data_IF_095460263444
#
_entry.id   IF_095460263444
#
_cell.length_a   1.000
_cell.length_b   1.000
_cell.length_c   1.000
_cell.angle_alpha   90.00
_cell.angle_beta   90.00
_cell.angle_gamma   90.00
#
_symmetry.space_group_name_H-M   'P 1'
#
loop_
_entity.id
_entity.type
_entity.pdbx_description
1 polymer ?
#
# COMPACT_ATOMS: atom_id res chain seq x y z
N UNK A 1 -31.63 9.90 -11.76
CA UNK A 1 -30.00 9.90 -11.92
C UNK A 1 -29.31 11.25 -10.84
N UNK A 2 -29.86 12.23 -11.02
CA UNK A 2 -29.35 12.55 -9.32
C UNK A 2 -29.49 11.80 -7.99
N UNK A 3 -30.96 11.64 -7.70
CA UNK A 3 -31.26 11.18 -6.74
C UNK A 3 -30.60 9.46 -6.56
N UNK A 4 -30.75 8.92 -7.40
CA UNK A 4 -29.78 7.35 -7.27
C UNK A 4 -28.74 7.53 -7.05
N UNK A 5 -27.61 8.86 -7.73
CA UNK A 5 -26.37 8.45 -7.33
C UNK A 5 -26.08 9.40 -5.68
N UNK A 6 -27.00 10.49 -5.30
CA UNK A 6 -27.14 10.51 -3.75
C UNK A 6 -27.22 9.41 -3.01
N UNK A 7 -28.33 8.42 -3.13
CA UNK A 7 -28.52 7.19 -2.44
C UNK A 7 -27.29 6.29 -2.34
N UNK A 8 -27.01 6.04 -3.61
CA UNK A 8 -25.38 5.18 -3.92
C UNK A 8 -24.12 6.06 -2.63
N UNK A 9 -24.40 6.97 -2.85
CA UNK A 9 -23.24 7.76 -1.67
C UNK A 9 -23.47 7.52 -0.28
N UNK A 10 -25.02 7.75 0.11
CA UNK A 10 -24.93 7.26 1.33
C UNK A 10 -25.17 6.67 1.84
N UNK A 11 -25.26 5.38 0.84
CA UNK A 11 -25.31 4.06 1.25
C UNK A 11 -23.48 3.45 1.97
N UNK A 12 -22.47 4.02 0.83
CA UNK A 12 -21.06 3.91 0.99
C UNK A 12 -20.62 4.62 2.19
N UNK A 13 -21.39 6.04 2.47
CA UNK A 13 -20.93 6.49 3.73
C UNK A 13 -21.52 5.95 4.71
N UNK A 14 -22.46 5.71 4.64
CA UNK A 14 -22.98 4.40 6.35
C UNK A 14 -22.20 3.35 6.85
N UNK A 15 -22.02 2.57 5.57
CA UNK A 15 -21.26 1.24 5.71
C UNK A 15 -19.91 2.09 6.01
N UNK A 16 -19.23 2.79 5.34
CA UNK A 16 -17.70 2.95 5.91
C UNK A 16 -17.73 3.68 7.62
N UNK A 17 -18.78 4.37 7.68
CA UNK A 17 -18.63 4.80 9.48
C UNK A 17 -18.95 3.46 9.85
N UNK A 18 -19.74 3.13 9.85
CA UNK A 18 -20.34 1.60 10.20
C UNK A 18 -18.72 0.83 10.36
N UNK A 19 -18.28 0.53 9.48
CA UNK A 19 -16.71 0.14 9.47
C UNK A 19 -15.64 0.51 10.40
N UNK A 20 -15.88 1.55 10.62
CA UNK A 20 -14.51 2.31 11.21
C UNK A 20 -15.33 2.15 12.64
N UNK A 21 -16.21 2.81 12.99
CA UNK A 21 -17.04 2.46 14.35
C UNK A 21 -16.44 0.96 14.81
N UNK A 22 -17.05 0.15 13.80
CA UNK A 22 -16.62 -1.63 14.64
C UNK A 22 -14.89 -1.62 14.53
N UNK A 23 -14.20 -1.00 14.18
CA UNK A 23 -12.90 -1.23 14.03
C UNK A 23 -12.11 -0.46 15.25
N UNK A 24 -12.98 0.67 15.73
CA UNK A 24 -12.49 1.11 17.01
C UNK A 24 -12.83 0.94 17.94
N UNK A 25 -14.34 -0.18 18.27
CA UNK A 25 -14.73 -1.33 19.39
C UNK A 25 -13.78 -2.14 19.85
N UNK A 26 -13.06 -3.21 18.46
CA UNK A 26 -12.58 -4.00 18.11
C UNK A 26 -10.88 -3.61 18.99
N UNK A 27 -10.13 -2.82 18.63
CA UNK A 27 -9.38 -2.00 19.10
C UNK A 27 -9.15 -1.29 20.44
N UNK A 28 -10.45 -0.96 21.19
CA UNK A 28 -10.59 -0.93 22.57
C UNK A 28 -10.52 -2.17 23.65
N UNK A 29 -11.45 -2.96 22.61
CA UNK A 29 -11.64 -4.42 23.26
C UNK A 29 -10.18 -5.11 23.68
N UNK A 30 -9.58 -4.81 22.61
CA UNK A 30 -7.98 -5.44 22.56
C UNK A 30 -7.13 -4.91 23.62
N UNK A 31 -7.17 -3.44 23.51
CA UNK A 31 -6.28 -3.19 24.76
C UNK A 31 -5.20 -2.62 23.70
N UNK A 32 -4.07 -1.47 24.31
CA UNK A 32 -3.07 -1.50 23.99
C UNK A 32 -2.18 -0.89 24.87
N UNK A 33 -0.89 -1.19 25.37
CA UNK A 33 -0.27 -0.86 26.22
C UNK A 33 0.76 0.20 26.45
N UNK A 34 0.31 1.37 26.73
CA UNK A 34 0.90 2.76 26.25
C UNK A 34 2.50 3.01 26.52
N UNK A 35 2.77 1.90 27.08
CA UNK A 35 4.15 2.34 27.42
C UNK A 35 5.25 1.13 27.30
N UNK A 36 4.60 0.37 26.35
CA UNK A 36 5.01 -0.37 25.14
C UNK A 36 6.08 0.39 24.32
N UNK A 37 7.45 -0.26 24.61
CA UNK A 37 8.76 0.37 23.63
C UNK A 37 9.03 -0.19 22.15
N UNK A 38 8.40 -1.58 22.05
CA UNK A 38 8.07 -2.51 20.89
C UNK A 38 6.56 -2.81 20.41
N UNK A 39 6.97 -3.30 19.23
CA UNK A 39 5.92 -3.81 18.66
C UNK A 39 5.95 -4.59 17.26
N UNK A 40 5.45 -5.48 16.90
CA UNK A 40 5.19 -6.61 15.87
C UNK A 40 4.01 -6.36 15.28
N UNK A 41 4.44 -5.76 13.82
CA UNK A 41 3.32 -5.63 13.34
C UNK A 41 3.14 -6.98 12.27
N UNK A 42 1.97 -7.71 11.97
CA UNK A 42 1.80 -8.34 10.73
C UNK A 42 0.83 -7.73 9.77
N UNK A 43 1.16 -7.47 8.46
CA UNK A 43 0.84 -6.91 7.40
C UNK A 43 -0.59 -8.08 6.40
N UNK A 44 -1.72 -8.20 6.96
CA UNK A 44 -2.32 -8.70 5.69
C UNK A 44 -2.97 -8.10 4.46
N UNK A 45 -2.92 -8.32 3.44
CA UNK A 45 -3.37 -7.35 2.34
C UNK A 45 -3.58 -8.14 0.67
N UNK A 46 -4.41 -7.98 0.06
CA UNK A 46 -4.65 -8.65 -1.19
C UNK A 46 -3.21 -8.34 -2.09
N UNK A 47 -3.25 -9.60 -3.32
CA UNK A 47 -2.03 -9.62 -3.71
C UNK A 47 -2.53 -9.02 -5.10
N UNK A 48 -1.28 -9.13 -5.66
CA UNK A 48 -1.92 -8.29 -7.68
C UNK A 48 -3.21 -9.36 -8.10
N UNK A 49 -4.43 -8.60 -8.73
CA UNK A 49 -5.18 -8.75 -9.38
C UNK A 49 -4.65 -8.61 -10.95
N UNK A 50 -5.40 -9.27 -11.82
CA UNK A 50 -5.36 -9.21 -13.32
C UNK A 50 -6.27 -9.95 -13.78
N UNK A 51 -7.26 -9.34 -14.03
CA UNK A 51 -8.69 -9.94 -14.64
C UNK A 51 -8.99 -9.31 -16.26
N UNK A 52 -9.92 -9.88 -16.61
CA UNK A 52 -10.23 -9.59 -18.04
C UNK A 52 -10.93 -8.00 -18.81
N UNK A 53 -10.99 -7.27 -17.49
CA UNK A 53 -11.13 -6.05 -17.22
C UNK A 53 -11.17 -5.74 -16.45
N UNK A 54 -10.03 -4.69 -16.27
CA UNK A 54 -9.93 -4.29 -14.02
C UNK A 54 -10.21 -2.82 -14.36
N UNK A 55 -10.89 -2.58 -13.20
CA UNK A 55 -11.74 -1.45 -12.58
C UNK A 55 -10.54 -0.17 -12.26
N UNK A 56 -10.51 0.79 -11.35
CA UNK A 56 -9.81 1.72 -10.73
C UNK A 56 -9.69 0.97 -9.44
N UNK A 57 -10.73 0.04 -8.54
CA UNK A 57 -10.13 -0.89 -7.73
C UNK A 57 -9.38 -1.65 -7.89
N UNK A 58 -8.91 -2.09 -8.72
CA UNK A 58 -7.79 -3.32 -9.09
C UNK A 58 -6.45 -2.40 -9.44
N UNK A 59 -6.70 -1.05 -9.99
CA UNK A 59 -5.49 -0.43 -10.13
C UNK A 59 -5.15 0.02 -8.85
N UNK A 60 -6.11 0.31 -7.76
CA UNK A 60 -5.37 0.72 -6.37
C UNK A 60 -5.15 -0.08 -5.95
N UNK A 61 -5.28 -1.51 -5.85
CA UNK A 61 -4.64 -3.08 -4.96
C UNK A 61 -3.27 -2.97 -5.70
N UNK A 62 -3.09 -3.05 -7.04
CA UNK A 62 -1.63 -2.96 -7.71
C UNK A 62 -0.78 -2.26 -7.50
N UNK A 63 -1.68 -0.77 -7.42
CA UNK A 63 -0.66 0.12 -7.25
C UNK A 63 -0.09 0.33 -5.55
N UNK A 64 -0.80 -0.30 -4.69
CA UNK A 64 -0.41 -0.75 -3.30
C UNK A 64 0.66 -1.91 -3.34
N UNK A 65 0.39 -2.51 -4.02
CA UNK A 65 1.59 -3.81 -4.65
C UNK A 65 2.49 -3.25 -5.08
N UNK A 66 2.68 -2.29 -5.71
CA UNK A 66 4.05 -1.81 -6.66
C UNK A 66 4.63 -1.02 -5.28
N UNK A 67 3.77 -0.50 -4.40
CA UNK A 67 4.84 0.11 -3.90
C UNK A 67 4.97 -0.24 -2.47
N UNK A 68 4.90 -1.84 -2.34
CA UNK A 68 5.05 -2.64 -1.56
C UNK A 68 6.28 -3.58 -1.65
N UNK A 69 6.23 -4.09 -2.85
CA UNK A 69 7.44 -4.46 -4.05
C UNK A 69 8.67 -3.20 -3.58
N UNK A 70 8.30 -1.86 -4.07
CA UNK A 70 9.50 -0.80 -3.75
C UNK A 70 9.91 -0.84 -2.24
N UNK A 71 9.59 -1.16 -1.55
CA UNK A 71 9.46 -0.99 -0.21
C UNK A 71 10.57 -2.05 0.45
N UNK A 72 10.00 -3.28 -0.42
CA UNK A 72 10.86 -4.53 -0.47
C UNK A 72 12.30 -4.48 -0.64
N UNK A 73 11.95 -4.19 -2.20
CA UNK A 73 13.53 -3.94 -2.76
C UNK A 73 14.44 -3.04 -2.48
N UNK A 74 14.01 -1.94 -1.72
CA UNK A 74 14.38 -0.89 -0.70
C UNK A 74 15.42 -1.53 0.34
N UNK A 75 14.47 -2.27 1.19
CA UNK A 75 15.23 -2.89 2.51
C UNK A 75 16.27 -3.82 2.30
N UNK A 76 15.46 -5.15 1.19
CA UNK A 76 16.22 -6.80 1.33
C UNK A 76 17.39 -6.21 0.85
N UNK A 77 17.52 -5.63 -0.61
CA UNK A 77 18.47 -5.18 -1.77
C UNK A 77 19.30 -3.97 -1.39
N UNK A 78 19.07 -2.59 -1.11
CA UNK A 78 19.93 -1.34 -1.04
C UNK A 78 20.60 -1.81 0.01
N UNK A 79 19.27 -1.73 1.32
CA UNK A 79 19.37 -1.07 2.42
C UNK A 79 20.67 -2.39 3.56
N UNK A 80 20.51 -3.65 3.05
CA UNK A 80 21.34 -5.14 3.16
C UNK A 80 22.93 -4.85 2.54
N UNK A 81 22.74 -4.22 1.29
CA UNK A 81 24.09 -4.17 0.68
C UNK A 81 24.77 -3.04 1.02
N UNK A 82 24.22 -1.91 1.76
CA UNK A 82 25.18 -0.66 2.63
C UNK A 82 25.16 -1.30 4.18
N UNK A 83 24.61 -2.05 4.70
CA UNK A 83 25.10 -2.16 5.98
C UNK A 83 25.93 -3.24 5.86
N UNK A 84 26.40 -4.09 5.09
CA UNK A 84 27.53 -5.60 4.13
C UNK A 84 28.85 -4.47 4.27
N UNK A 85 28.64 -2.94 2.72
CA UNK A 85 29.80 -2.39 3.06
C UNK A 85 30.17 -1.20 4.07
N UNK A 86 29.36 -1.43 5.01
CA UNK A 86 29.91 -0.29 6.09
C UNK A 86 30.00 -1.16 7.22
N UNK A 87 29.90 -2.57 7.36
CA UNK A 87 30.16 -3.81 8.56
C UNK A 87 31.54 -4.09 8.01
N UNK A 88 32.37 -3.84 6.63
CA UNK A 88 33.55 -4.25 5.64
C UNK A 88 33.20 -6.33 5.65
N UNK A 89 32.08 -6.55 5.33
CA UNK A 89 32.22 -7.32 5.10
C UNK A 89 32.26 -7.76 3.46
N UNK A 90 32.62 -9.29 3.23
CA UNK A 90 32.87 -9.85 1.90
C UNK A 90 31.58 -10.07 1.06
N UNK A 91 30.89 -9.42 0.16
CA UNK A 91 30.10 -9.10 -0.33
C UNK A 91 29.76 -8.74 -1.72
N UNK A 92 29.66 -9.34 -2.67
CA UNK A 92 29.07 -9.47 -3.94
C UNK A 92 27.69 -8.57 -4.33
N UNK A 93 28.22 -7.77 -5.08
CA UNK A 93 27.01 -6.77 -5.71
C UNK A 93 25.89 -8.00 -6.08
N UNK A 94 24.24 -7.45 -5.60
CA UNK A 94 23.03 -8.55 -6.51
C UNK A 94 22.65 -7.19 -7.19
N UNK A 95 22.07 -8.21 -8.48
CA UNK A 95 21.15 -7.13 -9.17
C UNK A 95 19.68 -7.64 -8.91
N UNK A 96 18.93 -6.99 -9.31
CA UNK A 96 17.65 -6.74 -9.06
C UNK A 96 16.76 -6.06 -9.91
N UNK A 97 15.52 -6.38 -9.46
CA UNK A 97 14.79 -5.67 -10.68
C UNK A 97 14.13 -4.50 -9.77
N UNK A 98 14.16 -3.12 -9.98
CA UNK A 98 13.65 -2.52 -9.19
C UNK A 98 12.40 -1.50 -10.25
N UNK A 99 11.38 -1.59 -9.56
CA UNK A 99 10.26 -0.90 -10.01
C UNK A 99 9.76 0.63 -10.53
N UNK A 100 10.82 0.99 -9.92
CA UNK A 100 10.80 2.67 -9.51
C UNK A 100 9.88 3.49 -11.04
N UNK A 101 10.47 2.41 -12.28
CA UNK A 101 10.03 3.40 -13.54
C UNK A 101 8.44 3.18 -13.49
N UNK A 102 7.83 2.08 -12.93
CA UNK A 102 6.87 1.95 -12.71
C UNK A 102 5.78 2.71 -12.39
N UNK A 103 6.15 3.57 -10.90
CA UNK A 103 5.68 4.09 -9.63
C UNK A 103 6.04 5.31 -10.55
N UNK A 104 7.05 5.47 -10.90
CA UNK A 104 7.02 7.08 -11.26
C UNK A 104 6.51 7.70 -12.35
N UNK A 105 5.76 6.84 -13.16
CA UNK A 105 4.74 6.81 -14.37
C UNK A 105 3.41 7.27 -13.80
N UNK A 106 3.30 6.27 -12.95
CA UNK A 106 2.32 6.48 -12.11
C UNK A 106 1.59 7.70 -11.04
N UNK A 107 2.98 7.91 -10.23
CA UNK A 107 2.97 9.10 -9.72
C UNK A 107 3.20 10.21 -9.79
N UNK A 108 3.58 10.20 -10.98
CA UNK A 108 4.08 11.90 -11.65
C UNK A 108 2.90 12.70 -11.78
N UNK A 109 2.98 13.62 -11.30
CA UNK A 109 1.29 15.01 -11.51
C UNK A 109 1.37 15.33 -12.88
N UNK A 110 2.39 15.22 -13.77
CA UNK A 110 2.55 15.36 -15.10
C UNK A 110 1.46 14.52 -16.29
N UNK A 111 1.63 13.29 -15.67
CA UNK A 111 1.19 11.94 -16.94
C UNK A 111 -0.32 11.80 -16.60
N UNK A 112 -0.92 11.40 -18.07
CA UNK A 112 -2.08 11.35 -18.17
C UNK A 112 -2.77 10.25 -17.13
N UNK A 113 -2.65 9.82 -17.04
CA UNK A 113 -2.94 8.55 -15.84
C UNK A 113 -3.84 9.23 -14.36
N UNK A 114 -3.04 9.85 -13.74
CA UNK A 114 -3.49 10.43 -12.74
C UNK A 114 -4.23 11.32 -12.64
N UNK A 115 -3.88 12.54 -13.86
CA UNK A 115 -4.92 13.57 -13.98
C UNK A 115 -6.49 13.13 -14.53
N UNK A 116 -6.43 11.99 -14.93
CA UNK A 116 -7.97 11.59 -15.45
C UNK A 116 -8.83 10.48 -14.10
N UNK A 117 -8.20 9.94 -13.57
CA UNK A 117 -8.66 9.18 -12.10
C UNK A 117 -8.72 9.85 -10.98
N UNK A 118 -7.71 10.80 -10.94
CA UNK A 118 -8.27 12.27 -9.44
C UNK A 118 -8.94 13.54 -10.18
#
# INVERSE_FOLDING_TARGET
MAQQLAEMVWRKTIYSRLFDWLVDKINVSIGQDPSSKCLIGVLGIYGFESFKTNSFEQFCINYTNEKLQQHFNKHVFKSEQEEYTREEIDWSYIEFVDNKDVLDVIEQKATYIARKLL
#
